data_IF_563668399559
#
_entry.id   IF_563668399559
#
_cell.length_a   1.000
_cell.length_b   1.000
_cell.length_c   1.000
_cell.angle_alpha   90.00
_cell.angle_beta   90.00
_cell.angle_gamma   90.00
#
_symmetry.space_group_name_H-M   'P 1'
#
loop_
_entity.id
_entity.type
_entity.pdbx_description
1 polymer ?
#
# COMPACT_ATOMS: atom_id res chain seq x y z
N UNK A 1 35.77 -50.77 -46.64
CA UNK A 1 35.15 -49.50 -46.18
C UNK A 1 34.35 -48.89 -47.04
N UNK A 2 33.13 -49.03 -46.84
CA UNK A 2 31.73 -48.07 -47.24
C UNK A 2 30.31 -48.61 -46.73
N UNK A 3 30.27 -47.03 -46.40
CA UNK A 3 28.89 -47.01 -45.08
C UNK A 3 27.98 -47.65 -45.49
N UNK A 4 26.80 -47.68 -44.40
CA UNK A 4 25.91 -47.33 -44.17
C UNK A 4 24.70 -46.96 -45.29
N UNK A 5 23.19 -47.84 -44.92
CA UNK A 5 22.19 -46.65 -44.27
C UNK A 5 21.15 -47.88 -44.38
N UNK A 6 20.69 -48.30 -43.28
CA UNK A 6 18.71 -48.51 -43.16
C UNK A 6 18.24 -47.29 -42.34
N UNK A 7 17.14 -47.55 -43.41
CA UNK A 7 16.38 -46.25 -42.52
C UNK A 7 14.53 -46.98 -42.96
N UNK A 8 14.00 -47.84 -42.13
CA UNK A 8 12.50 -47.38 -42.13
C UNK A 8 12.18 -47.21 -41.00
N UNK A 9 11.52 -46.27 -40.96
CA UNK A 9 10.91 -45.63 -39.48
C UNK A 9 9.16 -46.34 -39.91
N UNK A 10 9.29 -46.52 -38.06
CA UNK A 10 7.66 -47.31 -38.25
C UNK A 10 7.18 -46.11 -36.83
N UNK A 11 6.06 -45.82 -37.15
CA UNK A 11 5.23 -44.45 -36.82
C UNK A 11 4.83 -44.76 -35.03
N UNK A 12 5.52 -44.07 -34.36
CA UNK A 12 4.93 -43.77 -32.99
C UNK A 12 3.29 -42.77 -32.62
N UNK A 13 2.44 -42.99 -33.01
CA UNK A 13 1.11 -42.00 -32.46
C UNK A 13 1.15 -41.94 -31.48
N UNK A 14 0.82 -40.54 -30.70
CA UNK A 14 0.80 -40.35 -29.40
C UNK A 14 -0.59 -39.87 -29.65
N UNK A 15 -1.33 -40.16 -28.78
CA UNK A 15 -2.73 -39.27 -28.60
C UNK A 15 -2.83 -38.45 -27.20
N UNK A 16 -2.37 -37.01 -27.63
CA UNK A 16 -2.23 -36.20 -26.70
C UNK A 16 -3.97 -36.28 -26.17
N UNK A 17 -3.84 -36.86 -24.63
CA UNK A 17 -4.91 -36.05 -24.14
C UNK A 17 -5.26 -34.90 -23.44
N UNK A 18 -6.07 -33.47 -24.09
CA UNK A 18 -6.07 -32.32 -23.28
C UNK A 18 -6.59 -32.51 -22.02
N UNK A 19 -5.80 -32.12 -20.63
CA UNK A 19 -6.85 -32.18 -19.45
C UNK A 19 -7.02 -30.44 -19.52
N UNK A 20 -7.91 -29.78 -19.16
CA UNK A 20 -8.29 -28.34 -18.53
C UNK A 20 -7.38 -27.81 -17.37
N UNK A 21 -6.59 -27.41 -17.19
CA UNK A 21 -5.96 -26.88 -16.00
C UNK A 21 -7.02 -25.83 -15.73
N UNK A 22 -7.62 -26.16 -14.59
CA UNK A 22 -8.48 -25.14 -13.39
C UNK A 22 -7.14 -24.67 -12.72
N UNK A 23 -6.76 -23.24 -13.23
CA UNK A 23 -6.17 -22.85 -12.31
C UNK A 23 -6.95 -22.12 -11.12
N UNK A 24 -6.47 -21.66 -9.86
CA UNK A 24 -6.55 -21.23 -9.04
C UNK A 24 -6.65 -19.61 -9.19
N UNK A 25 -7.75 -19.04 -8.58
CA UNK A 25 -8.03 -17.74 -9.24
C UNK A 25 -7.46 -17.00 -8.14
N UNK A 26 -6.56 -16.62 -7.54
CA UNK A 26 -5.81 -15.43 -6.66
C UNK A 26 -5.43 -14.46 -6.67
N UNK A 27 -5.91 -13.48 -7.79
CA UNK A 27 -5.59 -12.25 -7.71
C UNK A 27 -6.67 -11.33 -7.60
N UNK A 28 -7.82 -11.49 -6.62
CA UNK A 28 -8.67 -10.27 -6.14
C UNK A 28 -8.16 -9.59 -4.62
N UNK A 29 -7.10 -10.01 -4.15
CA UNK A 29 -6.83 -9.60 -2.77
C UNK A 29 -6.05 -7.79 -2.81
N UNK A 30 -5.21 -7.99 -3.98
CA UNK A 30 -4.09 -7.25 -4.24
C UNK A 30 -5.03 -6.14 -4.77
N UNK A 31 -6.16 -5.85 -5.54
CA UNK A 31 -7.05 -4.86 -6.30
C UNK A 31 -8.17 -4.35 -4.98
N UNK A 32 -8.21 -4.82 -4.36
CA UNK A 32 -8.93 -3.84 -3.15
C UNK A 32 -8.06 -3.34 -2.13
N UNK A 33 -6.60 -3.96 -2.17
CA UNK A 33 -5.48 -3.31 -1.60
C UNK A 33 -5.39 -1.69 -2.18
N UNK A 34 -5.09 -1.73 -3.07
CA UNK A 34 -5.26 -0.50 -3.76
C UNK A 34 -6.02 0.43 -4.08
N UNK A 35 -7.55 -0.30 -4.40
CA UNK A 35 -8.43 0.64 -4.08
C UNK A 35 -8.97 1.69 -3.50
N UNK A 36 -8.58 0.86 -1.82
CA UNK A 36 -8.33 1.98 -0.52
C UNK A 36 -7.60 2.89 -0.71
N UNK A 37 -6.08 2.35 -1.23
CA UNK A 37 -4.98 3.20 -0.58
C UNK A 37 -5.40 4.93 -1.80
N UNK A 38 -6.10 4.33 -3.21
CA UNK A 38 -6.58 5.41 -3.49
C UNK A 38 -7.76 6.60 -2.92
N UNK A 39 -8.69 6.04 -2.31
CA UNK A 39 -9.52 6.48 -1.56
C UNK A 39 -9.35 7.47 -0.52
N UNK A 40 -7.84 6.71 0.54
CA UNK A 40 -7.89 7.69 1.29
C UNK A 40 -6.95 8.52 1.00
N UNK A 41 -6.05 8.64 -0.28
CA UNK A 41 -5.68 9.28 -0.40
C UNK A 41 -6.07 10.64 -1.07
N UNK A 42 -6.68 9.68 -1.68
CA UNK A 42 -7.88 11.76 -2.22
C UNK A 42 -8.56 12.44 -0.81
N UNK A 43 -8.82 11.34 0.31
CA UNK A 43 -9.43 11.91 1.38
C UNK A 43 -8.08 13.13 2.00
N UNK A 44 -7.38 12.62 1.88
CA UNK A 44 -6.16 13.06 2.51
C UNK A 44 -5.76 14.00 1.57
N UNK A 45 -5.96 14.10 0.40
CA UNK A 45 -5.56 15.42 -0.59
C UNK A 45 -6.43 16.43 -0.39
N UNK A 46 -7.77 16.07 -0.15
CA UNK A 46 -9.03 16.80 0.08
C UNK A 46 -9.42 17.67 1.47
N UNK A 47 -8.43 16.86 2.32
CA UNK A 47 -9.02 17.13 3.74
C UNK A 47 -9.80 17.20 4.55
N UNK A 48 -10.44 15.72 4.09
CA UNK A 48 -11.82 15.55 4.28
C UNK A 48 -11.68 14.37 5.57
N UNK A 49 -11.56 14.66 6.86
CA UNK A 49 -10.89 13.76 7.96
C UNK A 49 -12.80 13.30 8.03
N UNK A 50 -13.87 13.28 8.29
CA UNK A 50 -14.88 12.79 8.65
C UNK A 50 -15.51 11.97 7.83
N UNK A 51 -14.80 12.05 6.07
CA UNK A 51 -15.06 11.00 4.61
C UNK A 51 -14.08 9.94 5.13
N UNK A 52 -12.75 9.50 5.49
CA UNK A 52 -12.06 9.13 6.42
C UNK A 52 -12.46 8.18 7.20
N UNK A 53 -12.44 8.74 7.92
CA UNK A 53 -13.32 8.11 9.49
C UNK A 53 -14.65 6.93 9.10
N UNK A 54 -15.32 8.07 8.52
CA UNK A 54 -16.39 6.88 7.58
C UNK A 54 -15.96 5.95 7.04
N UNK A 55 -15.07 5.76 5.99
CA UNK A 55 -14.64 5.00 5.19
C UNK A 55 -14.02 3.55 6.30
N UNK A 56 -13.28 3.89 7.05
CA UNK A 56 -12.50 3.28 7.83
C UNK A 56 -13.62 2.85 9.12
N UNK A 57 -14.78 3.08 9.13
CA UNK A 57 -15.56 1.58 10.32
C UNK A 57 -16.28 1.37 9.09
N UNK A 58 -16.94 1.86 8.23
CA UNK A 58 -17.54 0.65 6.93
C UNK A 58 -17.01 -0.52 6.31
N UNK A 59 -15.57 -0.08 6.18
CA UNK A 59 -14.61 -1.40 6.03
C UNK A 59 -14.50 -1.99 6.89
N UNK A 60 -14.59 -1.81 8.56
CA UNK A 60 -14.24 -1.82 9.75
C UNK A 60 -12.86 -2.63 9.89
N UNK A 61 -11.91 -1.42 9.42
CA UNK A 61 -10.60 -1.44 9.35
C UNK A 61 -9.99 -0.22 10.34
N UNK A 62 -9.05 -0.54 11.08
CA UNK A 62 -8.27 0.63 11.83
C UNK A 62 -7.02 1.16 11.08
N UNK A 63 -7.17 2.31 10.91
CA UNK A 63 -6.16 3.14 10.67
C UNK A 63 -4.63 2.69 10.92
N UNK A 64 -4.30 2.58 12.15
CA UNK A 64 -3.00 2.16 12.44
C UNK A 64 -2.55 0.47 12.08
N UNK A 65 -3.35 0.15 11.44
CA UNK A 65 -3.42 -1.70 11.00
C UNK A 65 -2.78 -1.20 9.25
N UNK A 66 -2.98 -0.12 8.86
CA UNK A 66 -3.01 -0.22 7.52
C UNK A 66 -1.92 0.95 6.89
N UNK A 67 -1.99 1.78 8.01
CA UNK A 67 -0.85 2.92 7.79
C UNK A 67 0.22 2.47 7.01
N UNK A 68 1.33 1.93 7.23
CA UNK A 68 2.93 1.66 7.34
C UNK A 68 2.82 1.08 5.52
N UNK A 69 1.60 0.69 4.78
CA UNK A 69 1.60 -0.09 3.54
C UNK A 69 0.69 1.30 2.83
N UNK A 70 0.41 1.91 3.07
CA UNK A 70 -0.37 3.02 2.12
C UNK A 70 0.54 4.17 2.07
N UNK A 71 0.21 4.06 0.42
CA UNK A 71 1.56 4.85 -0.05
C UNK A 71 0.47 6.10 -0.89
N UNK A 72 0.72 7.60 -0.90
CA UNK A 72 -0.15 8.18 -1.85
C UNK A 72 1.16 9.01 -2.56
N UNK A 73 1.49 9.05 -3.67
CA UNK A 73 2.49 9.41 -4.62
C UNK A 73 3.67 9.27 -4.05
N UNK A 74 4.36 8.25 -3.68
CA UNK A 74 5.23 7.79 -2.79
C UNK A 74 5.66 8.38 -1.60
N UNK A 75 4.48 9.10 -0.86
CA UNK A 75 4.44 9.52 0.75
C UNK A 75 4.02 9.30 0.91
N UNK A 76 3.92 8.91 2.63
CA UNK A 76 2.99 8.58 3.97
C UNK A 76 2.10 9.11 3.59
N UNK A 77 0.59 8.71 4.26
CA UNK A 77 -0.62 9.51 4.57
C UNK A 77 -0.10 11.08 5.36
N UNK A 78 0.75 10.95 6.35
CA UNK A 78 1.37 12.42 7.02
C UNK A 78 2.23 12.97 6.11
N UNK A 79 2.75 12.45 5.42
CA UNK A 79 3.84 13.67 4.37
C UNK A 79 2.76 13.42 3.50
N UNK A 80 1.80 13.12 2.65
CA UNK A 80 0.69 13.46 2.30
C UNK A 80 0.26 14.73 2.39
N UNK A 81 -0.38 14.10 3.63
CA UNK A 81 -1.60 15.40 3.87
C UNK A 81 -0.38 17.08 4.15
N UNK A 82 0.64 16.79 4.57
CA UNK A 82 1.69 17.65 5.16
C UNK A 82 1.96 18.45 3.01
N UNK A 83 1.82 17.68 2.16
CA UNK A 83 2.55 18.24 1.00
C UNK A 83 1.46 18.83 0.17
N UNK A 84 -0.52 18.47 1.22
CA UNK A 84 -1.36 19.40 0.62
C UNK A 84 -2.19 20.59 1.28
N UNK A 85 -1.17 20.82 2.42
CA UNK A 85 -1.75 21.69 3.26
C UNK A 85 -3.24 20.90 4.39
N UNK A 86 -3.43 19.60 4.47
CA UNK A 86 -4.01 18.73 4.87
C UNK A 86 -4.20 18.87 5.92
N UNK A 87 -4.25 19.78 7.05
CA UNK A 87 -3.79 20.11 8.52
C UNK A 87 -4.34 19.29 9.46
N UNK A 88 -5.84 18.93 8.76
CA UNK A 88 -7.13 18.71 10.34
C UNK A 88 -7.30 16.72 9.94
N UNK A 89 -6.71 16.69 9.02
CA UNK A 89 -6.79 15.12 8.14
C UNK A 89 -5.32 14.55 8.68
N UNK A 90 -4.25 15.46 8.71
CA UNK A 90 -2.70 15.24 8.88
C UNK A 90 -2.76 14.74 10.65
N UNK A 91 -3.56 15.36 10.98
CA UNK A 91 -3.47 15.75 12.29
C UNK A 91 -4.36 14.67 13.13
N UNK A 92 -5.65 13.96 12.51
CA UNK A 92 -6.14 12.75 13.00
C UNK A 92 -5.45 11.89 12.75
N UNK A 93 -4.35 11.68 11.25
CA UNK A 93 -3.76 10.19 11.21
C UNK A 93 -2.43 10.44 11.83
N UNK A 94 -1.98 11.58 12.56
CA UNK A 94 -0.79 11.14 13.77
C UNK A 94 -1.20 11.04 14.40
N UNK A 95 -2.52 11.48 15.10
CA UNK A 95 -2.51 10.76 16.33
C UNK A 95 -3.48 9.21 16.68
N UNK A 96 -3.84 8.74 14.90
CA UNK A 96 -4.41 7.71 15.12
C UNK A 96 -3.35 6.28 14.66
N UNK A 97 -2.20 6.12 14.60
CA UNK A 97 -1.15 5.32 14.19
C UNK A 97 -0.69 4.79 15.27
N UNK A 98 0.14 4.02 15.31
CA UNK A 98 0.93 3.54 16.39
C UNK A 98 2.60 4.56 16.06
N UNK A 99 2.98 4.84 17.08
CA UNK A 99 4.12 5.42 17.23
C UNK A 99 5.03 4.90 16.00
N UNK A 100 5.42 3.64 16.88
CA UNK A 100 6.78 2.54 15.96
C UNK A 100 6.41 2.74 14.29
N UNK A 101 4.93 2.98 14.13
CA UNK A 101 4.83 2.63 12.33
C UNK A 101 5.21 4.12 12.26
N UNK A 102 5.01 5.33 12.45
CA UNK A 102 5.55 6.29 12.32
C UNK A 102 7.26 6.26 12.28
N UNK A 103 7.66 6.03 13.65
CA UNK A 103 9.13 5.36 13.25
C UNK A 103 9.74 4.85 12.49
N UNK A 104 8.54 3.42 11.95
CA UNK A 104 9.50 2.45 11.17
C UNK A 104 9.79 3.38 9.76
N UNK A 105 8.31 4.15 9.48
CA UNK A 105 8.46 5.17 7.98
C UNK A 105 9.26 6.21 7.93
N UNK A 106 9.34 6.68 8.85
CA UNK A 106 10.74 7.96 9.17
C UNK A 106 9.73 8.97 8.83
N UNK A 107 8.65 9.75 9.35
CA UNK A 107 7.81 10.94 9.25
C UNK A 107 8.14 11.53 9.81
N UNK A 108 8.75 11.26 11.22
CA UNK A 108 9.12 12.43 12.01
C UNK A 108 10.26 12.96 11.54
N UNK A 109 11.46 12.18 11.61
CA UNK A 109 12.72 12.36 10.90
C UNK A 109 12.13 13.42 9.45
N UNK A 110 11.58 13.26 8.56
CA UNK A 110 11.05 13.76 7.73
C UNK A 110 10.72 14.58 7.84
N UNK A 111 9.87 14.99 9.20
CA UNK A 111 9.25 17.07 8.81
C UNK A 111 10.38 17.30 9.96
N UNK A 112 10.84 17.00 10.77
CA UNK A 112 12.59 17.67 11.12
C UNK A 112 13.11 18.23 10.59
N UNK A 113 13.51 17.62 9.35
CA UNK A 113 14.87 17.81 7.92
C UNK A 113 14.39 18.94 7.83
N UNK A 114 12.69 19.02 7.20
CA UNK A 114 12.19 20.16 6.70
C UNK A 114 11.98 21.11 7.35
N UNK A 115 12.31 21.20 8.99
CA UNK A 115 11.82 22.37 9.81
C UNK A 115 9.57 22.73 10.12
N UNK A 116 9.41 21.76 9.86
CA UNK A 116 8.16 21.40 9.53
C UNK A 116 7.56 21.07 11.29
N UNK A 117 8.40 21.18 12.00
CA UNK A 117 7.75 20.33 13.73
C UNK A 117 6.80 21.67 13.90
N UNK A 118 7.01 22.60 13.65
CA UNK A 118 5.85 23.61 14.63
C UNK A 118 4.63 24.21 13.51
N UNK A 119 4.16 22.78 12.56
CA UNK A 119 3.26 22.62 11.78
C UNK A 119 1.94 22.35 12.70
N UNK A 120 0.40 21.83 12.82
CA UNK A 120 -0.17 21.16 13.52
C UNK A 120 -0.20 19.61 13.39
N UNK A 121 0.91 19.61 12.63
CA UNK A 121 1.10 17.84 12.23
C UNK A 121 2.10 17.66 12.93
N UNK A 122 2.88 18.11 12.58
CA UNK A 122 4.37 18.44 13.47
C UNK A 122 4.52 18.37 14.82
N UNK A 123 4.19 18.94 15.60
CA UNK A 123 3.76 19.26 16.83
C UNK A 123 2.99 18.45 17.77
N UNK A 124 2.14 18.01 16.98
CA UNK A 124 1.63 16.26 17.39
C UNK A 124 3.04 15.22 17.34
N UNK A 125 3.42 15.89 16.27
CA UNK A 125 4.89 14.45 16.48
C UNK A 125 5.58 14.47 17.43
N UNK A 126 6.22 15.95 17.45
CA UNK A 126 6.90 16.54 18.50
C UNK A 126 6.73 15.60 20.07
N UNK A 127 4.92 16.11 20.20
CA UNK A 127 4.74 15.70 21.92
C UNK A 127 5.00 14.29 21.75
N UNK A 128 4.24 13.50 20.81
CA UNK A 128 4.59 11.66 20.84
C UNK A 128 6.04 11.28 21.45
N UNK A 129 6.95 11.81 20.11
CA UNK A 129 8.34 11.70 20.65
C UNK A 129 9.33 11.82 21.46
N UNK A 130 8.39 13.35 22.03
CA UNK A 130 9.39 13.97 23.22
C UNK A 130 8.52 13.83 24.31
N UNK A 131 8.17 12.88 25.32
CA UNK A 131 7.05 12.66 26.13
C UNK A 131 7.72 13.85 27.43
#
# INVERSE_FOLDING_TARGET
>A
MFKSITSWLAATSAAMVLMPLSLPASAQSYLESEEVALVFCAYVRDNHTVRLQRKLRDMRIRLRDVYSNIRCNDATLIQFAVKNDAHDIGSFIARSVHIDDIRQVGDFEWMRERNLLETPIGEILARRFQP
#
